data_IF_594601229800
#
_entry.id   IF_594601229800
#
_cell.length_a   1.000
_cell.length_b   1.000
_cell.length_c   1.000
_cell.angle_alpha   90.00
_cell.angle_beta   90.00
_cell.angle_gamma   90.00
#
_symmetry.space_group_name_H-M   'P 1'
#
loop_
_entity.id
_entity.type
_entity.pdbx_description
1 polymer ?
#
# COMPACT_ATOMS: atom_id res chain seq x y z
N UNK A 1 -30.83 44.71 14.74
CA UNK A 1 -30.88 43.67 15.69
C UNK A 1 -31.88 42.33 15.79
N UNK A 2 -31.56 41.37 15.50
CA UNK A 2 -32.87 40.16 15.93
C UNK A 2 -32.59 39.81 16.95
N UNK A 3 -34.16 39.61 17.80
CA UNK A 3 -34.24 38.65 18.90
C UNK A 3 -34.11 37.54 18.63
N UNK A 4 -33.64 36.56 18.66
CA UNK A 4 -33.66 34.90 18.96
C UNK A 4 -34.43 34.54 19.91
N UNK A 5 -34.79 33.32 20.22
CA UNK A 5 -35.80 32.42 21.44
C UNK A 5 -34.30 31.62 21.76
N UNK A 6 -34.15 31.53 22.87
CA UNK A 6 -33.08 30.34 23.51
C UNK A 6 -33.94 28.66 23.52
N UNK A 7 -33.24 27.67 22.39
CA UNK A 7 -34.07 26.85 22.30
C UNK A 7 -34.41 25.77 24.07
N UNK A 8 -33.70 26.41 25.00
CA UNK A 8 -34.11 25.59 25.85
C UNK A 8 -34.91 26.29 26.94
N UNK A 9 -34.64 27.56 27.14
CA UNK A 9 -35.52 28.27 27.91
C UNK A 9 -36.93 28.83 27.33
N UNK A 10 -36.70 29.24 26.24
CA UNK A 10 -37.68 30.59 25.13
C UNK A 10 -37.44 31.67 25.19
N UNK A 11 -36.50 32.35 26.52
CA UNK A 11 -36.20 33.63 26.44
C UNK A 11 -35.92 34.32 25.52
N UNK A 12 -35.71 35.49 24.64
CA UNK A 12 -35.76 36.28 24.15
C UNK A 12 -34.15 36.68 24.26
N UNK A 13 -33.21 36.49 22.98
CA UNK A 13 -31.76 36.83 23.43
C UNK A 13 -31.79 37.52 22.19
N UNK A 14 -30.86 38.41 22.17
CA UNK A 14 -29.86 39.09 21.00
C UNK A 14 -29.01 37.89 20.44
N UNK A 15 -29.08 38.04 18.96
CA UNK A 15 -28.68 37.08 17.84
C UNK A 15 -27.04 37.32 18.06
N UNK A 16 -26.53 38.60 19.13
CA UNK A 16 -25.48 38.31 19.30
C UNK A 16 -24.73 38.19 20.63
N UNK A 17 -25.46 38.08 21.61
CA UNK A 17 -25.34 37.21 23.01
C UNK A 17 -24.40 36.00 22.62
N UNK A 18 -23.40 35.96 23.59
CA UNK A 18 -22.55 34.67 23.64
C UNK A 18 -23.20 33.42 24.70
N UNK A 19 -23.76 33.87 25.52
CA UNK A 19 -24.74 33.21 26.02
C UNK A 19 -26.00 33.55 26.63
N UNK A 20 -26.97 32.89 26.53
CA UNK A 20 -28.29 33.38 27.00
C UNK A 20 -28.30 33.82 28.67
N UNK A 21 -29.09 34.57 29.04
CA UNK A 21 -28.66 35.46 30.10
C UNK A 21 -29.35 34.94 31.05
N UNK A 22 -30.86 33.95 31.07
CA UNK A 22 -31.70 33.31 31.49
C UNK A 22 -30.79 31.87 32.18
N UNK A 23 -30.49 31.27 31.31
CA UNK A 23 -30.18 29.71 31.45
C UNK A 23 -28.62 29.34 31.17
N UNK A 24 -27.56 30.74 30.95
CA UNK A 24 -25.96 30.65 30.60
C UNK A 24 -25.89 29.47 28.92
N UNK A 25 -26.78 29.35 28.81
CA UNK A 25 -26.61 28.01 27.34
C UNK A 25 -26.03 28.81 26.29
N UNK A 26 -24.63 28.75 25.70
CA UNK A 26 -24.03 29.51 24.55
C UNK A 26 -24.66 29.15 23.63
N UNK A 27 -24.56 30.70 22.64
CA UNK A 27 -25.70 30.68 21.59
C UNK A 27 -24.97 31.21 20.23
N UNK A 28 -23.86 29.33 19.78
CA UNK A 28 -23.26 29.76 18.96
C UNK A 28 -23.72 29.89 17.37
N UNK A 29 -23.78 31.64 17.07
CA UNK A 29 -23.93 32.22 15.89
C UNK A 29 -22.67 31.73 15.19
N UNK A 30 -23.06 31.35 14.01
CA UNK A 30 -22.04 30.06 13.05
C UNK A 30 -20.58 30.76 12.40
N UNK A 31 -20.09 30.08 12.15
CA UNK A 31 -18.57 30.29 11.54
C UNK A 31 -17.80 30.79 12.35
N UNK A 32 -16.59 29.69 13.20
CA UNK A 32 -15.33 29.60 12.79
C UNK A 32 -14.95 28.18 13.00
N UNK A 33 -14.48 27.12 11.51
CA UNK A 33 -14.25 26.40 11.54
C UNK A 33 -12.71 26.70 11.51
N UNK A 34 -11.67 26.72 12.37
CA UNK A 34 -10.33 26.45 12.85
C UNK A 34 -9.74 26.57 14.49
N UNK A 35 -9.83 25.40 14.58
CA UNK A 35 -9.32 24.85 15.43
C UNK A 35 -8.70 22.98 14.58
N UNK A 36 -7.43 23.61 15.14
CA UNK A 36 -6.72 22.12 14.38
C UNK A 36 -7.14 21.28 15.65
N UNK A 37 -7.44 20.20 15.18
CA UNK A 37 -7.62 18.79 15.76
C UNK A 37 -6.71 17.92 15.49
N UNK A 38 -5.87 17.29 16.70
CA UNK A 38 -4.66 16.47 16.40
C UNK A 38 -5.01 14.66 15.95
N UNK A 39 -5.88 14.38 15.41
CA UNK A 39 -6.40 12.96 15.09
C UNK A 39 -6.76 12.39 14.02
N UNK A 40 -6.34 12.62 12.82
CA UNK A 40 -7.04 12.01 11.48
C UNK A 40 -5.75 11.22 10.48
N UNK A 41 -4.31 11.09 10.88
CA UNK A 41 -3.19 10.48 10.21
C UNK A 41 -3.95 8.81 9.37
N UNK A 42 -4.39 8.13 10.42
CA UNK A 42 -5.03 6.98 9.96
C UNK A 42 -5.83 6.80 9.02
N UNK A 43 -6.78 7.71 8.47
CA UNK A 43 -7.84 7.99 7.56
C UNK A 43 -7.40 8.11 6.20
N UNK A 44 -6.42 9.02 6.56
CA UNK A 44 -6.23 9.59 4.90
C UNK A 44 -5.15 8.58 4.27
N UNK A 45 -4.19 7.61 4.95
CA UNK A 45 -3.52 6.69 3.73
C UNK A 45 -4.63 5.66 3.73
N UNK A 46 -5.34 5.41 4.43
CA UNK A 46 -6.24 4.03 3.64
C UNK A 46 -7.28 4.92 3.29
N UNK A 47 -7.90 5.83 2.83
CA UNK A 47 -9.03 6.59 2.31
C UNK A 47 -7.80 6.46 0.95
N UNK A 48 -6.90 6.87 0.54
CA UNK A 48 -6.00 6.92 0.03
C UNK A 48 -5.78 5.37 -1.08
N UNK A 49 -4.94 4.42 -0.60
CA UNK A 49 -5.41 3.09 -0.98
C UNK A 49 -6.51 2.79 -1.68
N UNK A 50 -7.92 2.96 -0.49
CA UNK A 50 -8.96 2.63 -1.38
C UNK A 50 -9.56 3.46 -2.81
N UNK A 51 -8.99 4.46 -2.43
CA UNK A 51 -9.38 5.50 -3.63
C UNK A 51 -8.59 5.19 -5.08
N UNK A 52 -7.95 4.17 -5.23
CA UNK A 52 -6.99 4.00 -5.85
C UNK A 52 -7.36 2.79 -6.73
N UNK A 53 -7.97 3.38 -8.00
CA UNK A 53 -8.84 3.11 -8.85
C UNK A 53 -8.11 1.80 -10.04
N UNK A 54 -6.82 1.89 -9.66
CA UNK A 54 -6.01 1.11 -11.21
C UNK A 54 -5.09 0.36 -9.96
N UNK A 55 -5.19 -1.14 -10.52
CA UNK A 55 -4.43 -2.30 -9.88
C UNK A 55 -2.97 -2.04 -9.42
N UNK A 56 -2.36 -0.72 -10.28
CA UNK A 56 -0.80 -0.36 -10.43
C UNK A 56 -0.58 0.51 -8.82
N UNK A 57 -1.41 1.13 -8.56
CA UNK A 57 -0.78 1.71 -7.83
C UNK A 57 -1.04 1.13 -6.07
N UNK A 58 -2.23 -0.26 -6.04
CA UNK A 58 -2.05 -1.37 -4.82
C UNK A 58 -1.16 -2.14 -5.30
N UNK A 59 -0.55 -2.38 -6.18
CA UNK A 59 0.98 -3.26 -6.57
C UNK A 59 2.02 -2.58 -5.80
N UNK A 60 1.84 -1.23 -6.27
CA UNK A 60 3.11 -0.15 -6.19
C UNK A 60 3.33 -0.39 -4.66
N UNK A 61 2.30 -0.34 -4.27
CA UNK A 61 1.96 0.13 -2.83
C UNK A 61 2.80 -1.29 -2.18
N UNK A 62 2.12 -2.64 -2.41
CA UNK A 62 2.61 -4.06 -1.49
C UNK A 62 3.80 -3.89 -1.93
N UNK A 63 4.44 -3.56 -3.12
CA UNK A 63 5.79 -3.76 -3.22
C UNK A 63 7.21 -3.01 -2.92
N UNK A 64 6.79 -1.20 -1.69
CA UNK A 64 7.07 -0.71 -1.21
C UNK A 64 7.07 -1.26 0.39
N UNK A 65 5.92 -1.84 0.45
CA UNK A 65 6.02 -2.21 2.10
C UNK A 65 6.80 -3.56 1.94
N UNK A 66 6.73 -4.63 1.01
CA UNK A 66 7.79 -5.84 0.89
C UNK A 66 9.29 -5.27 1.01
N UNK A 67 9.39 -3.93 0.14
CA UNK A 67 11.04 -3.73 0.03
C UNK A 67 11.32 -2.90 1.58
N UNK A 68 10.23 -2.48 2.08
CA UNK A 68 10.77 -1.55 3.85
C UNK A 68 10.56 -2.95 4.40
N UNK A 69 10.45 -4.14 4.38
CA UNK A 69 10.03 -5.17 5.35
C UNK A 69 11.77 -6.09 4.90
N UNK A 70 11.69 -6.08 3.73
CA UNK A 70 13.51 -6.99 3.62
C UNK A 70 14.49 -5.57 4.01
N UNK A 71 14.31 -4.66 3.91
CA UNK A 71 15.20 -3.65 4.26
C UNK A 71 15.67 -3.41 5.61
N UNK A 72 14.29 -3.67 6.69
CA UNK A 72 14.75 -3.52 8.01
C UNK A 72 15.37 -5.27 8.40
N UNK A 73 14.98 -6.10 7.61
CA UNK A 73 15.15 -7.55 7.92
C UNK A 73 16.50 -7.61 7.15
N UNK A 74 17.35 -7.03 6.73
CA UNK A 74 18.62 -7.19 5.96
C UNK A 74 19.71 -6.87 7.24
N UNK A 75 19.08 -5.78 8.15
CA UNK A 75 20.08 -5.12 9.08
C UNK A 75 20.03 -6.22 10.53
N UNK A 76 19.07 -7.23 10.40
CA UNK A 76 18.93 -8.33 11.49
C UNK A 76 19.60 -9.68 11.19
N UNK A 77 20.78 -9.55 10.05
CA UNK A 77 21.19 -10.83 9.82
C UNK A 77 22.64 -10.94 10.17
N UNK A 78 22.93 -11.94 10.83
CA UNK A 78 24.50 -12.01 11.32
C UNK A 78 25.00 -13.56 10.80
N UNK A 79 24.50 -14.31 10.56
CA UNK A 79 24.59 -15.79 10.65
C UNK A 79 25.16 -15.69 9.12
N UNK A 80 25.54 -16.49 8.18
CA UNK A 80 26.07 -16.80 6.85
C UNK A 80 24.74 -17.48 6.47
N UNK A 81 24.21 -19.11 7.14
CA UNK A 81 23.12 -19.40 6.48
C UNK A 81 22.13 -18.55 6.75
N UNK A 82 21.61 -17.59 7.37
CA UNK A 82 20.53 -16.63 7.22
C UNK A 82 20.55 -15.78 6.03
N UNK A 83 21.49 -15.36 5.80
CA UNK A 83 21.95 -14.41 4.79
C UNK A 83 22.00 -15.26 3.50
N UNK A 84 22.27 -16.16 3.41
CA UNK A 84 21.83 -17.19 1.92
C UNK A 84 20.29 -17.19 1.77
N UNK A 85 19.77 -17.72 2.73
CA UNK A 85 18.12 -17.73 3.04
C UNK A 85 17.54 -16.17 2.36
N UNK A 86 18.53 -15.16 3.65
CA UNK A 86 17.66 -14.30 2.56
C UNK A 86 17.79 -13.54 1.27
N UNK A 87 19.13 -13.91 1.00
CA UNK A 87 19.73 -13.60 -0.43
C UNK A 87 18.45 -14.41 -1.95
N UNK A 88 18.02 -16.37 -1.36
CA UNK A 88 17.10 -16.50 -2.00
C UNK A 88 15.29 -16.24 -2.07
N UNK A 89 15.04 -15.40 -0.84
CA UNK A 89 14.00 -14.33 -0.70
C UNK A 89 13.93 -13.13 -1.34
N UNK A 90 15.19 -12.57 -1.51
CA UNK A 90 15.69 -11.06 -2.20
C UNK A 90 15.49 -11.42 -3.81
N UNK A 91 16.30 -12.61 -4.61
CA UNK A 91 15.55 -13.52 -5.92
C UNK A 91 14.40 -13.20 -6.39
N UNK A 92 13.63 -14.00 -5.27
CA UNK A 92 12.63 -14.16 -5.96
C UNK A 92 11.21 -13.35 -5.69
N UNK A 93 12.08 -11.97 -4.53
CA UNK A 93 10.98 -10.81 -4.28
C UNK A 93 11.24 -10.14 -6.00
N UNK A 94 12.60 -9.95 -6.64
CA UNK A 94 12.93 -9.38 -7.54
C UNK A 94 12.51 -9.91 -8.72
N UNK A 95 12.75 -11.34 -9.18
CA UNK A 95 11.99 -12.00 -9.97
C UNK A 95 10.71 -11.53 -10.06
N UNK A 96 9.93 -12.08 -9.09
CA UNK A 96 8.31 -11.60 -9.12
C UNK A 96 7.88 -10.18 -9.42
N UNK A 97 8.46 -9.42 -9.02
CA UNK A 97 9.01 -7.55 -9.42
C UNK A 97 8.67 -7.32 -10.65
N UNK A 98 10.35 -8.09 -11.26
CA UNK A 98 10.04 -7.72 -12.69
C UNK A 98 9.31 -8.47 -13.85
N UNK A 99 8.58 -9.91 -13.21
CA UNK A 99 7.59 -10.53 -14.21
C UNK A 99 6.20 -9.09 -14.60
N UNK A 100 6.60 -8.83 -13.20
CA UNK A 100 5.35 -7.92 -13.22
C UNK A 100 5.09 -6.61 -13.85
N UNK A 101 6.82 -5.90 -13.82
CA UNK A 101 6.88 -4.98 -14.40
C UNK A 101 7.02 -5.56 -16.19
N UNK A 102 7.31 -6.20 -16.39
CA UNK A 102 6.96 -6.87 -17.73
C UNK A 102 5.93 -6.45 -18.37
N UNK A 103 4.77 -7.57 -17.89
CA UNK A 103 3.79 -7.27 -18.20
C UNK A 103 3.09 -5.94 -17.59
N UNK A 104 3.52 -5.16 -17.23
CA UNK A 104 2.95 -4.01 -17.23
C UNK A 104 3.36 -3.25 -18.59
N UNK A 105 4.48 -3.11 -19.07
CA UNK A 105 5.09 -2.34 -20.19
C UNK A 105 4.42 -3.33 -21.20
N UNK A 106 4.15 -4.43 -21.52
CA UNK A 106 4.12 -4.95 -22.51
C UNK A 106 2.71 -5.63 -22.79
N UNK A 107 1.76 -5.44 -21.74
CA UNK A 107 0.44 -5.58 -21.65
C UNK A 107 0.03 -4.69 -21.66
N UNK A 108 -0.31 -3.24 -21.57
CA UNK A 108 -0.72 -2.58 -21.36
C UNK A 108 -2.00 -2.36 -21.62
N UNK A 109 -2.79 -2.80 -22.64
CA UNK A 109 -4.43 -2.75 -22.51
C UNK A 109 -5.03 -3.83 -21.70
N UNK A 110 -4.59 -4.75 -20.74
CA UNK A 110 -5.00 -5.69 -19.80
C UNK A 110 -4.92 -5.00 -18.62
N UNK A 111 -4.40 -3.92 -18.57
CA UNK A 111 -4.40 -3.69 -16.99
C UNK A 111 -4.64 -2.21 -17.02
N UNK A 112 -5.27 -1.28 -17.76
CA UNK A 112 -5.19 0.11 -18.20
C UNK A 112 -6.86 -0.19 -18.06
N UNK A 113 -8.13 0.38 -17.81
CA UNK A 113 -9.10 0.58 -17.73
C UNK A 113 -9.05 1.31 -19.28
N UNK A 114 -10.24 1.19 -20.49
CA UNK A 114 -10.45 1.12 -21.32
C UNK A 114 -10.57 2.93 -21.40
N UNK A 115 -11.31 3.13 -20.21
CA UNK A 115 -11.96 4.88 -20.03
C UNK A 115 -10.61 5.65 -19.99
N UNK A 116 -9.39 5.02 -18.85
CA UNK A 116 -8.11 6.11 -18.81
C UNK A 116 -6.84 5.86 -20.17
N UNK A 117 -7.42 4.55 -20.79
CA UNK A 117 -6.89 4.79 -22.69
C UNK A 117 -7.49 5.54 -23.14
N UNK A 118 -8.31 5.74 -22.56
CA UNK A 118 -9.11 6.97 -24.21
C UNK A 118 -8.87 8.30 -23.25
N UNK A 119 -8.87 8.43 -22.16
CA UNK A 119 -8.48 10.06 -21.53
C UNK A 119 -7.04 10.02 -21.69
N UNK A 120 -5.97 9.60 -21.70
CA UNK A 120 -4.62 9.35 -22.29
C UNK A 120 -4.46 9.89 -23.67
N UNK A 121 -5.15 9.03 -24.60
CA UNK A 121 -5.35 9.21 -26.40
C UNK A 121 -5.31 10.57 -26.22
N UNK A 122 -6.59 10.97 -25.86
CA UNK A 122 -7.25 12.80 -26.05
C UNK A 122 -6.08 13.46 -24.94
N UNK A 123 -5.31 13.26 -24.30
CA UNK A 123 -4.50 14.17 -23.94
C UNK A 123 -3.19 14.36 -24.39
N UNK A 124 -3.12 13.91 -25.74
CA UNK A 124 -2.03 13.84 -26.85
C UNK A 124 -0.91 13.17 -27.08
N UNK A 125 -1.27 12.09 -26.04
CA UNK A 125 -0.67 10.40 -26.27
C UNK A 125 -0.30 9.75 -27.55
N UNK A 126 -1.04 9.98 -28.92
CA UNK A 126 -1.41 9.28 -30.31
C UNK A 126 -0.61 8.47 -30.27
N UNK A 127 1.03 8.33 -29.77
CA UNK A 127 1.49 7.08 -29.75
C UNK A 127 2.21 6.05 -28.76
N UNK A 128 1.27 5.66 -27.66
CA UNK A 128 1.28 4.68 -27.18
C UNK A 128 1.33 3.19 -28.03
N UNK A 129 2.99 2.91 -28.63
CA UNK A 129 3.44 2.18 -29.32
C UNK A 129 2.26 0.36 -29.00
N UNK A 130 2.32 -0.18 -29.90
CA UNK A 130 1.77 -0.99 -30.44
C UNK A 130 2.01 -2.30 -29.59
N UNK A 131 0.36 -3.02 -28.40
CA UNK A 131 0.92 -3.97 -27.09
C UNK A 131 1.65 -4.80 -28.58
N UNK A 132 2.95 -5.68 -27.66
CA UNK A 132 3.58 -6.72 -28.60
C UNK A 132 3.72 -7.89 -27.15
N UNK A 133 2.52 -8.53 -26.78
CA UNK A 133 2.65 -9.54 -25.93
C UNK A 133 3.71 -10.55 -26.28
N UNK A 134 3.75 -10.69 -27.75
CA UNK A 134 4.67 -11.70 -27.70
C UNK A 134 6.22 -11.56 -27.25
N UNK A 135 6.56 -10.41 -26.96
CA UNK A 135 7.39 -9.80 -26.93
C UNK A 135 8.34 -9.88 -25.48
N UNK A 136 6.90 -9.67 -24.95
CA UNK A 136 7.01 -9.73 -23.25
C UNK A 136 7.23 -11.31 -23.01
N UNK A 137 6.21 -11.89 -23.59
CA UNK A 137 6.70 -13.69 -23.19
C UNK A 137 8.12 -13.73 -23.43
N UNK A 138 8.34 -13.64 -24.19
CA UNK A 138 9.77 -13.99 -25.07
C UNK A 138 11.09 -13.32 -24.02
N UNK A 139 10.79 -12.28 -23.35
CA UNK A 139 11.65 -11.26 -22.42
C UNK A 139 11.55 -12.21 -20.73
N UNK A 140 10.36 -12.59 -20.44
CA UNK A 140 9.86 -13.81 -19.50
C UNK A 140 10.82 -15.04 -19.56
N UNK A 141 10.52 -15.55 -20.52
CA UNK A 141 11.18 -16.99 -21.12
C UNK A 141 12.53 -16.52 -21.11
N UNK A 142 13.30 -15.67 -21.67
CA UNK A 142 14.46 -15.41 -21.77
C UNK A 142 15.16 -15.51 -20.28
N UNK A 143 14.11 -14.43 -19.20
CA UNK A 143 14.47 -13.87 -18.00
C UNK A 143 14.93 -15.30 -17.49
N UNK A 144 13.97 -16.30 -17.20
CA UNK A 144 14.20 -17.55 -16.36
C UNK A 144 14.56 -18.51 -16.95
N UNK A 145 15.44 -18.58 -18.37
CA UNK A 145 16.14 -19.41 -19.01
C UNK A 145 17.62 -18.86 -18.55
N UNK A 146 17.93 -17.85 -18.35
CA UNK A 146 19.32 -16.89 -17.84
C UNK A 146 19.07 -17.34 -15.87
N UNK A 147 18.26 -17.15 -15.76
CA UNK A 147 17.84 -17.70 -13.83
C UNK A 147 18.32 -19.35 -13.97
N UNK A 148 17.85 -19.79 -14.97
CA UNK A 148 17.80 -21.49 -14.42
C UNK A 148 19.48 -21.86 -14.91
N UNK A 149 20.08 -21.01 -15.79
CA UNK A 149 21.72 -21.27 -16.06
C UNK A 149 22.17 -20.82 -14.96
N UNK A 150 22.21 -19.23 -14.57
CA UNK A 150 22.85 -19.26 -13.20
C UNK A 150 22.72 -20.04 -11.84
N UNK A 151 21.80 -20.80 -12.03
CA UNK A 151 21.70 -21.41 -10.79
C UNK A 151 22.05 -22.54 -10.80
N UNK A 152 21.92 -23.37 -12.14
CA UNK A 152 22.92 -24.52 -12.46
C UNK A 152 24.07 -23.91 -12.33
N UNK A 153 24.88 -23.02 -12.73
CA UNK A 153 26.04 -22.62 -12.85
C UNK A 153 26.83 -22.36 -11.34
N UNK A 154 26.13 -21.88 -9.98
CA UNK A 154 26.46 -21.70 -9.11
C UNK A 154 26.69 -22.88 -7.64
N UNK A 155 26.25 -23.74 -8.42
CA UNK A 155 26.33 -25.18 -7.45
C UNK A 155 25.70 -24.93 -6.19
N UNK A 156 24.78 -25.47 -5.82
CA UNK A 156 23.84 -25.91 -4.59
C UNK A 156 24.88 -25.65 -3.12
N UNK A 157 24.67 -24.12 -2.40
CA UNK A 157 25.51 -23.73 -1.36
C UNK A 157 24.47 -24.57 -0.44
N UNK A 158 25.24 -26.26 0.52
CA UNK A 158 24.53 -26.79 1.40
C UNK A 158 24.40 -26.36 2.32
N UNK A 159 23.82 -25.29 2.69
CA UNK A 159 23.16 -24.88 3.96
C UNK A 159 21.73 -26.04 4.29
N UNK A 160 22.37 -27.15 4.91
CA UNK A 160 21.21 -27.70 6.11
C UNK A 160 20.72 -26.79 6.69
N UNK A 161 19.32 -26.70 6.56
CA UNK A 161 18.06 -26.07 7.86
C UNK A 161 18.09 -26.74 8.95
N UNK A 162 18.50 -26.29 9.95
CA UNK A 162 18.47 -26.92 11.17
C UNK A 162 16.79 -27.27 11.42
N UNK A 163 16.09 -28.72 11.64
CA UNK A 163 15.12 -28.81 11.48
C UNK A 163 14.47 -28.68 12.94
N UNK A 164 15.05 -27.86 13.78
CA UNK A 164 14.92 -27.57 14.98
C UNK A 164 13.65 -26.11 15.44
N UNK A 165 13.01 -25.46 13.81
CA UNK A 165 12.88 -24.21 14.32
C UNK A 165 10.86 -24.23 13.99
N UNK A 166 10.80 -25.73 13.55
CA UNK A 166 9.48 -25.94 13.53
C UNK A 166 8.69 -26.45 14.51
N UNK A 167 9.33 -27.00 15.79
CA UNK A 167 8.77 -27.13 16.60
C UNK A 167 8.98 -26.64 17.90
N UNK A 168 9.54 -25.14 17.24
CA UNK A 168 9.22 -24.19 18.24
C UNK A 168 7.86 -23.43 18.23
N UNK A 169 7.23 -23.36 17.41
CA UNK A 169 5.88 -22.98 16.18
C UNK A 169 4.96 -23.27 16.76
N UNK A 170 4.84 -24.85 16.62
CA UNK A 170 4.11 -25.96 17.19
C UNK A 170 3.31 -25.96 18.95
N UNK A 171 4.78 -26.02 19.64
CA UNK A 171 4.76 -26.14 21.15
C UNK A 171 4.24 -24.32 21.68
N UNK A 172 4.37 -23.30 20.87
CA UNK A 172 4.18 -21.88 21.40
C UNK A 172 2.51 -21.94 20.87
N UNK A 173 1.97 -22.47 20.16
CA UNK A 173 0.61 -22.73 19.68
C UNK A 173 -0.37 -23.68 20.77
N UNK A 174 0.44 -24.83 21.34
CA UNK A 174 -0.57 -25.67 22.43
C UNK A 174 -0.67 -25.20 23.72
N UNK A 175 0.54 -24.19 24.41
CA UNK A 175 0.59 -23.60 25.40
C UNK A 175 -0.96 -22.50 25.71
N UNK A 176 -1.14 -21.34 25.08
CA UNK A 176 -2.23 -21.02 25.05
C UNK A 176 -3.77 -21.25 24.93
N UNK A 177 -3.74 -22.71 25.06
CA UNK A 177 -5.12 -23.50 24.83
C UNK A 177 -5.56 -24.22 25.85
N UNK A 178 -5.01 -23.89 26.98
CA UNK A 178 -5.07 -24.50 28.53
C UNK A 178 -5.51 -23.58 29.79
#
# INVERSE_FOLDING_TARGET
MALIRCMDCDHEISDQAASCVQCGRPIKAGADRSSPQPSSFHSTAWAAVTRSKTPINLFALAMMACAAVLGVSANSISNACSLIAFTYTLHTFLAVAGMFFVTLLFCRAGVYHPDDLAKAKRDGLQNLGRDKPLIAAGLIVLMFSAYALYQNSQGTPSCQAPAAAEEKIENQGRATSS
#
